data_IF_635802611051
#
_entry.id   IF_635802611051
#
_cell.length_a   1.000
_cell.length_b   1.000
_cell.length_c   1.000
_cell.angle_alpha   90.00
_cell.angle_beta   90.00
_cell.angle_gamma   90.00
#
_symmetry.space_group_name_H-M   'P 1'
#
loop_
_entity.id
_entity.type
_entity.pdbx_description
1 polymer ?
#
# COMPACT_ATOMS: atom_id res chain seq x y z
N UNK A 1 3.74 4.96 13.92
CA UNK A 1 2.72 4.22 14.54
C UNK A 1 1.75 4.95 14.48
N UNK A 2 0.28 4.37 14.36
CA UNK A 2 -0.69 5.01 14.04
C UNK A 2 -1.73 4.71 15.38
N UNK A 3 -1.83 5.96 16.10
CA UNK A 3 -2.73 6.22 17.33
C UNK A 3 -3.63 5.37 17.28
N UNK A 4 -4.64 6.11 16.30
CA UNK A 4 -6.07 4.90 16.16
C UNK A 4 -5.96 4.15 15.13
N UNK A 5 -5.39 2.94 15.15
CA UNK A 5 -5.45 1.79 13.58
C UNK A 5 -6.86 1.50 12.99
N UNK A 6 -7.68 1.33 13.95
CA UNK A 6 -8.82 1.09 13.15
C UNK A 6 -9.65 1.36 13.93
N UNK A 7 -11.01 1.12 13.63
CA UNK A 7 -12.10 1.74 14.36
C UNK A 7 -13.28 0.39 13.73
N UNK A 8 -14.19 0.33 14.76
CA UNK A 8 -14.98 -0.86 14.18
C UNK A 8 -16.97 -0.90 15.48
N UNK A 9 -17.89 -0.29 14.76
CA UNK A 9 -19.13 0.07 15.07
C UNK A 9 -20.00 0.32 14.29
N UNK A 10 -21.30 0.39 14.56
CA UNK A 10 -22.45 0.69 13.69
C UNK A 10 -22.47 2.22 13.43
N UNK A 11 -22.93 2.32 11.81
CA UNK A 11 -23.04 3.39 11.00
C UNK A 11 -24.03 4.14 11.60
N UNK A 12 -23.84 5.55 12.03
CA UNK A 12 -25.25 6.21 13.24
C UNK A 12 -25.65 7.27 11.90
N UNK A 13 -24.48 8.01 10.86
CA UNK A 13 -24.91 8.88 9.80
C UNK A 13 -23.99 8.79 8.74
N UNK A 14 -24.56 8.85 7.77
CA UNK A 14 -23.90 8.74 6.26
C UNK A 14 -24.15 10.17 5.91
N UNK A 15 -22.74 10.99 5.24
CA UNK A 15 -22.38 12.39 5.15
C UNK A 15 -22.13 12.32 3.53
N UNK A 16 -21.86 13.45 2.88
CA UNK A 16 -20.91 13.59 1.85
C UNK A 16 -19.29 13.07 1.00
N UNK A 17 -19.27 13.25 2.53
CA UNK A 17 -17.47 12.67 2.18
C UNK A 17 -16.82 11.89 3.62
N UNK A 18 -18.02 11.36 4.46
CA UNK A 18 -17.70 10.57 5.80
C UNK A 18 -18.59 10.29 6.60
N UNK A 19 -18.61 8.99 7.18
CA UNK A 19 -19.49 8.84 8.12
C UNK A 19 -19.21 8.79 9.51
N UNK A 20 -20.41 8.85 10.06
CA UNK A 20 -20.24 8.88 11.84
C UNK A 20 -20.38 7.20 12.63
N UNK A 21 -19.36 7.28 12.69
CA UNK A 21 -19.48 5.16 13.86
C UNK A 21 -19.19 5.69 15.31
N UNK A 22 -20.40 5.02 15.55
CA UNK A 22 -20.76 4.32 17.15
C UNK A 22 -19.47 4.04 17.90
N UNK A 23 -19.05 4.49 18.44
CA UNK A 23 -17.72 3.39 19.50
C UNK A 23 -18.18 3.89 21.31
N UNK A 24 -18.67 2.80 21.45
CA UNK A 24 -19.58 2.85 22.65
C UNK A 24 -20.27 4.14 23.16
N UNK A 25 -20.33 4.80 23.64
CA UNK A 25 -21.28 6.21 23.98
C UNK A 25 -20.64 7.52 23.02
N UNK A 26 -20.02 7.10 21.86
CA UNK A 26 -19.19 8.72 20.78
C UNK A 26 -19.61 8.08 19.32
N UNK A 27 -20.01 9.15 19.23
CA UNK A 27 -19.95 9.01 17.75
C UNK A 27 -18.68 9.75 16.85
N UNK A 28 -18.05 8.76 16.32
CA UNK A 28 -16.50 9.39 15.46
C UNK A 28 -16.91 9.48 14.00
N UNK A 29 -16.73 11.21 13.61
CA UNK A 29 -16.20 11.03 12.22
C UNK A 29 -15.12 10.56 11.46
N UNK A 30 -15.71 10.01 10.20
CA UNK A 30 -14.50 9.39 10.06
C UNK A 30 -14.42 9.31 8.06
N UNK A 31 -13.71 10.49 7.82
CA UNK A 31 -13.38 10.80 6.46
C UNK A 31 -13.28 9.19 5.08
N UNK A 32 -14.19 9.02 4.52
CA UNK A 32 -13.86 7.47 3.55
C UNK A 32 -13.89 7.95 2.70
N UNK A 33 -12.94 7.29 0.96
CA UNK A 33 -13.27 6.74 -0.10
C UNK A 33 -15.02 7.27 -0.70
N UNK A 34 -14.78 7.24 -1.46
CA UNK A 34 -16.27 7.76 -2.06
C UNK A 34 -17.29 6.00 -2.52
N UNK A 35 -16.24 5.05 -2.72
CA UNK A 35 -16.45 3.70 -2.61
C UNK A 35 -16.81 3.36 -1.86
N UNK A 36 -16.48 3.74 -0.36
CA UNK A 36 -16.58 3.31 0.90
C UNK A 36 -18.18 3.61 1.70
N UNK A 37 -18.51 4.45 0.95
CA UNK A 37 -19.75 5.60 1.02
C UNK A 37 -20.67 4.85 -0.02
N UNK A 38 -20.45 4.74 -1.20
CA UNK A 38 -21.63 3.50 -1.90
C UNK A 38 -21.76 1.93 -0.99
N UNK A 39 -21.10 1.33 -0.64
CA UNK A 39 -20.74 0.32 -0.31
C UNK A 39 -21.21 0.31 1.22
N UNK A 40 -21.07 1.02 1.99
CA UNK A 40 -21.68 0.78 3.50
C UNK A 40 -23.23 0.28 3.74
N UNK A 41 -23.80 0.57 2.63
CA UNK A 41 -25.09 -0.47 2.41
C UNK A 41 -26.28 0.62 3.69
N UNK A 42 -25.85 1.26 4.17
CA UNK A 42 -26.56 2.61 5.04
C UNK A 42 -26.93 2.85 6.91
N UNK A 43 -27.30 3.57 6.96
CA UNK A 43 -27.76 3.92 8.63
C UNK A 43 -27.65 1.90 8.98
N UNK A 44 -27.02 2.47 10.31
CA UNK A 44 -27.45 0.73 11.59
C UNK A 44 -26.51 -0.41 11.39
N UNK A 45 -25.69 -0.47 9.99
CA UNK A 45 -25.05 -1.26 9.56
C UNK A 45 -23.47 -1.23 10.27
N UNK A 46 -23.04 -2.22 10.67
CA UNK A 46 -21.48 -2.73 10.78
C UNK A 46 -20.87 -2.24 10.22
N UNK A 47 -19.60 -1.83 10.52
CA UNK A 47 -18.63 -1.19 9.52
C UNK A 47 -17.23 -1.52 10.23
N UNK A 48 -16.39 -1.92 10.11
CA UNK A 48 -14.06 -1.78 10.36
C UNK A 48 -13.46 -1.41 9.11
N UNK A 49 -13.45 0.00 9.62
CA UNK A 49 -12.29 0.45 8.66
C UNK A 49 -11.25 0.88 9.61
N UNK A 50 -9.71 0.36 8.96
CA UNK A 50 -8.47 0.40 9.11
C UNK A 50 -8.45 2.06 8.64
N UNK A 51 -7.50 2.79 10.20
CA UNK A 51 -7.97 4.15 9.92
C UNK A 51 -6.45 5.11 10.34
N UNK A 52 -6.35 6.00 9.85
CA UNK A 52 -4.94 7.01 9.52
C UNK A 52 -5.52 8.77 10.55
N UNK A 53 -5.18 9.12 11.87
CA UNK A 53 -5.22 9.86 12.05
C UNK A 53 -4.27 11.20 11.87
N UNK A 54 -4.68 11.86 11.53
CA UNK A 54 -4.11 13.68 11.37
C UNK A 54 -4.10 14.50 12.14
N UNK A 55 -2.87 14.82 12.63
CA UNK A 55 -3.20 15.88 14.04
C UNK A 55 -2.94 17.16 13.43
N UNK A 56 -3.24 18.03 13.45
CA UNK A 56 -2.97 19.94 13.22
C UNK A 56 -3.08 20.19 14.16
N UNK A 57 -2.73 21.61 14.08
CA UNK A 57 -2.89 22.40 15.62
C UNK A 57 -4.50 22.78 15.96
N UNK A 58 -5.11 22.94 15.16
CA UNK A 58 -6.94 23.30 15.18
C UNK A 58 -7.52 22.13 14.98
N UNK A 59 -7.28 21.23 14.32
CA UNK A 59 -8.31 19.75 14.11
C UNK A 59 -7.49 18.64 14.25
N UNK A 60 -8.45 17.60 14.68
CA UNK A 60 -7.76 15.81 14.17
C UNK A 60 -8.84 15.36 13.32
N UNK A 61 -8.14 15.05 12.13
CA UNK A 61 -9.05 14.94 11.43
C UNK A 61 -8.88 12.67 11.19
N UNK A 62 -9.80 12.07 11.55
CA UNK A 62 -9.60 10.74 11.03
C UNK A 62 -10.12 10.11 9.58
N UNK A 63 -9.68 9.33 8.66
CA UNK A 63 -9.68 8.93 7.16
C UNK A 63 -9.69 7.34 7.65
N UNK A 64 -10.59 7.04 6.95
CA UNK A 64 -10.77 5.21 6.93
C UNK A 64 -11.21 4.84 5.91
N UNK A 65 -10.69 3.18 6.06
CA UNK A 65 -10.65 2.18 4.87
C UNK A 65 -11.16 0.91 5.13
N UNK A 66 -11.45 0.45 4.35
CA UNK A 66 -11.77 -0.83 4.43
C UNK A 66 -10.67 -1.92 4.10
N UNK A 67 -9.86 -1.94 3.46
CA UNK A 67 -8.82 -2.20 3.26
C UNK A 67 -7.60 -2.06 3.79
N UNK A 68 -6.82 -2.72 4.04
CA UNK A 68 -5.37 -2.29 4.88
C UNK A 68 -4.58 -1.74 3.62
N UNK A 69 -4.26 -2.74 2.26
CA UNK A 69 -4.02 -2.03 1.20
C UNK A 69 -4.52 -0.70 0.72
N UNK A 70 -5.77 0.13 1.02
CA UNK A 70 -6.11 0.92 0.75
C UNK A 70 -5.48 2.32 1.69
N UNK A 71 -5.23 1.84 3.03
CA UNK A 71 -4.57 2.71 3.84
C UNK A 71 -3.40 3.22 3.55
N UNK A 72 -2.75 1.86 3.60
CA UNK A 72 -1.25 1.49 2.75
C UNK A 72 -1.38 2.93 1.34
N UNK A 73 -1.62 2.63 0.53
CA UNK A 73 -1.78 3.58 -0.40
C UNK A 73 -1.95 4.90 -0.02
N UNK A 74 -3.06 5.40 0.86
CA UNK A 74 -3.35 6.59 0.99
C UNK A 74 -2.44 7.13 1.72
N UNK A 75 -1.38 6.30 2.96
CA UNK A 75 -0.39 6.74 3.39
C UNK A 75 0.87 7.36 2.40
N UNK A 76 1.18 6.43 1.39
CA UNK A 76 2.15 6.35 0.16
C UNK A 76 1.47 7.57 -0.32
N UNK A 77 0.58 7.79 -1.08
CA UNK A 77 0.23 8.63 -1.31
C UNK A 77 0.48 10.58 -0.48
N UNK A 78 0.15 10.27 0.57
CA UNK A 78 0.55 11.70 1.46
C UNK A 78 2.09 11.97 1.46
N UNK A 79 2.69 10.70 1.06
CA UNK A 79 4.23 11.45 0.94
C UNK A 79 4.54 11.72 -0.26
N UNK A 80 3.46 11.76 -1.21
CA UNK A 80 4.05 12.70 -2.74
C UNK A 80 3.73 14.12 -2.33
N UNK A 81 4.71 14.86 -2.91
CA UNK A 81 4.80 15.91 -2.22
C UNK A 81 3.55 17.10 -3.71
N UNK A 82 2.75 17.91 -2.87
CA UNK A 82 1.62 18.59 -3.41
C UNK A 82 0.46 17.27 -3.33
N UNK A 83 0.26 16.65 -2.64
CA UNK A 83 -0.56 15.56 -2.70
C UNK A 83 -1.06 15.28 -0.95
N UNK A 84 -1.85 16.33 -0.93
CA UNK A 84 -2.59 16.26 0.71
C UNK A 84 -3.76 15.64 0.98
N UNK A 85 -4.73 15.16 2.00
CA UNK A 85 -5.11 14.20 2.28
C UNK A 85 -6.82 13.93 1.29
N UNK A 86 -7.17 15.54 0.98
CA UNK A 86 -8.61 15.63 0.20
C UNK A 86 -8.01 15.11 -1.05
N UNK A 87 -6.83 15.00 -1.78
CA UNK A 87 -6.40 14.44 -3.12
C UNK A 87 -6.22 12.81 -3.12
N UNK A 88 -5.56 12.54 -1.63
CA UNK A 88 -5.30 11.38 -1.77
C UNK A 88 -6.63 10.42 -1.43
N UNK A 89 -7.72 10.87 -1.04
CA UNK A 89 -9.35 10.36 -0.55
C UNK A 89 -9.47 10.33 -2.32
N UNK A 90 -9.57 11.33 -2.89
CA UNK A 90 -10.03 11.77 -4.23
C UNK A 90 -9.42 10.39 -5.73
N UNK A 91 -8.29 10.15 -5.24
CA UNK A 91 -7.70 9.35 -5.94
C UNK A 91 -8.27 7.80 -5.87
N UNK A 92 -8.07 7.16 -4.14
CA UNK A 92 -9.24 5.91 -3.91
C UNK A 92 -10.46 6.11 -4.51
N UNK A 93 -10.88 7.77 -4.25
CA UNK A 93 -12.15 7.46 -4.58
C UNK A 93 -12.71 7.13 -5.90
N UNK A 94 -11.96 7.23 -6.82
CA UNK A 94 -11.99 6.82 -8.39
C UNK A 94 -11.29 6.40 -9.02
N UNK A 95 -10.18 6.19 -7.90
CA UNK A 95 -9.21 4.37 -9.01
C UNK A 95 -8.86 3.92 -8.04
N UNK A 96 -9.37 2.35 -8.57
CA UNK A 96 -8.92 0.98 -7.80
C UNK A 96 -7.36 0.72 -7.43
N UNK A 97 -6.87 0.23 -6.13
CA UNK A 97 -5.63 0.39 -6.62
C UNK A 97 -4.80 -0.43 -7.30
N UNK A 98 -5.55 -1.71 -8.02
CA UNK A 98 -4.87 -2.36 -9.13
C UNK A 98 -4.83 -0.82 -10.39
N UNK A 99 -5.70 -0.77 -10.82
CA UNK A 99 -5.35 0.31 -11.91
C UNK A 99 -4.82 1.40 -11.52
N UNK A 100 -4.50 2.26 -10.04
CA UNK A 100 -3.50 3.05 -10.04
C UNK A 100 -2.65 1.96 -10.02
N UNK A 101 -1.99 0.87 -9.64
CA UNK A 101 -0.68 0.62 -9.83
C UNK A 101 -0.48 -0.22 -11.66
N UNK A 102 -0.80 -0.44 -12.51
CA UNK A 102 -0.90 -0.62 -13.16
C UNK A 102 -0.77 0.89 -14.40
N UNK A 103 -1.60 1.80 -13.78
CA UNK A 103 -1.51 3.42 -13.99
C UNK A 103 0.37 3.61 -14.15
N UNK A 104 0.46 3.58 -13.33
CA UNK A 104 2.01 3.84 -12.46
C UNK A 104 3.22 3.31 -13.29
N UNK A 105 2.83 1.62 -13.72
CA UNK A 105 3.50 0.93 -14.53
C UNK A 105 3.99 1.36 -15.53
N UNK A 106 2.77 1.45 -16.47
CA UNK A 106 2.42 2.07 -17.45
C UNK A 106 2.54 3.66 -18.02
N UNK A 107 3.00 4.41 -17.21
CA UNK A 107 3.14 6.07 -17.22
C UNK A 107 1.86 6.74 -17.40
N UNK A 108 0.67 5.99 -17.57
CA UNK A 108 -0.12 6.40 -18.27
C UNK A 108 -0.94 8.07 -17.08
N UNK A 109 -0.49 8.68 -17.43
CA UNK A 109 -0.71 10.32 -15.98
C UNK A 109 -1.88 10.09 -17.13
N UNK A 110 -2.97 10.00 -17.59
CA UNK A 110 -4.31 10.36 -18.34
C UNK A 110 -5.09 9.78 -17.31
N UNK A 111 -4.70 8.89 -16.76
CA UNK A 111 -5.65 7.85 -15.86
C UNK A 111 -5.86 9.00 -14.28
N UNK A 112 -4.56 8.95 -13.85
CA UNK A 112 -4.90 10.13 -12.99
C UNK A 112 -5.79 11.39 -13.10
N UNK A 113 -5.51 11.99 -14.33
CA UNK A 113 -6.21 13.10 -14.47
C UNK A 113 -7.86 13.06 -14.68
N UNK A 114 -8.26 11.95 -14.38
CA UNK A 114 -9.68 11.87 -13.97
C UNK A 114 -10.13 12.38 -12.61
N UNK A 115 -8.91 12.37 -11.78
CA UNK A 115 -9.13 12.69 -10.54
C UNK A 115 -10.01 13.99 -10.37
N UNK A 116 -10.91 14.13 -9.80
CA UNK A 116 -11.22 15.86 -9.66
C UNK A 116 -10.31 16.08 -8.95
N UNK A 117 -9.52 17.67 -9.28
CA UNK A 117 -8.45 18.44 -8.95
C UNK A 117 -6.93 17.97 -9.65
N UNK A 118 -7.40 17.28 -9.91
CA UNK A 118 -5.43 16.49 -10.79
C UNK A 118 -5.82 17.29 -12.03
N UNK A 119 -4.67 18.10 -12.83
CA UNK A 119 -4.14 18.71 -13.64
C UNK A 119 -2.97 17.57 -14.11
N UNK A 120 -2.89 18.18 -15.23
CA UNK A 120 -1.47 17.39 -15.97
C UNK A 120 -0.32 17.21 -15.53
N UNK A 121 0.00 19.09 -15.47
CA UNK A 121 1.18 19.14 -14.28
C UNK A 121 1.68 18.32 -12.50
N UNK A 122 -0.11 18.40 -12.11
CA UNK A 122 0.30 16.97 -10.87
C UNK A 122 0.28 15.77 -11.17
N UNK A 123 -0.57 15.02 -12.04
CA UNK A 123 -0.77 13.57 -12.16
C UNK A 123 0.76 13.55 -13.07
N UNK A 124 1.59 14.24 -13.88
CA UNK A 124 2.99 14.02 -14.26
C UNK A 124 3.97 13.62 -12.70
N UNK A 125 3.83 14.60 -12.05
CA UNK A 125 4.63 15.09 -10.51
C UNK A 125 4.32 13.62 -9.54
N UNK A 126 2.72 13.44 -9.37
CA UNK A 126 2.54 12.57 -8.70
C UNK A 126 2.68 10.84 -9.62
N UNK A 127 2.70 10.94 -10.90
CA UNK A 127 3.71 9.43 -11.37
C UNK A 127 4.81 8.95 -10.68
N UNK A 128 5.73 10.02 -10.98
CA UNK A 128 7.08 10.47 -11.29
C UNK A 128 7.68 9.81 -9.82
N UNK A 129 6.63 10.21 -8.55
CA UNK A 129 7.34 10.04 -7.18
C UNK A 129 6.34 8.78 -7.17
N UNK A 130 5.48 8.34 -7.46
CA UNK A 130 4.74 7.12 -6.86
C UNK A 130 5.74 5.67 -7.50
N UNK A 131 6.32 5.96 -8.56
CA UNK A 131 7.21 5.08 -9.61
C UNK A 131 8.37 4.54 -8.61
N UNK A 132 8.92 5.92 -8.24
CA UNK A 132 10.36 5.76 -6.73
C UNK A 132 9.97 5.06 -6.02
N UNK A 133 8.66 4.93 -5.22
CA UNK A 133 8.33 4.63 -3.78
C UNK A 133 7.78 3.09 -4.07
N UNK A 134 7.38 2.31 -5.42
CA UNK A 134 7.02 1.69 -5.79
C UNK A 134 8.02 0.84 -5.81
N UNK A 135 9.07 0.79 -6.76
CA UNK A 135 10.59 0.43 -7.23
C UNK A 135 10.98 0.51 -5.62
N UNK A 136 11.29 1.03 -4.39
CA UNK A 136 11.66 1.06 -3.24
C UNK A 136 10.83 0.15 -2.50
N UNK A 137 9.65 0.15 -2.55
CA UNK A 137 8.89 -0.72 -1.78
C UNK A 137 9.12 -1.78 -2.34
N UNK A 138 9.15 -2.19 -3.65
CA UNK A 138 9.50 -3.85 -4.43
C UNK A 138 10.72 -4.43 -3.98
N UNK A 139 11.77 -3.11 -3.71
CA UNK A 139 13.11 -3.34 -2.93
C UNK A 139 13.05 -3.71 -2.00
N UNK A 140 12.00 -3.05 -0.75
CA UNK A 140 12.01 -3.47 0.35
C UNK A 140 11.50 -4.79 1.16
N UNK A 141 10.06 -5.01 0.11
CA UNK A 141 9.28 -6.12 0.28
C UNK A 141 10.76 -7.48 -0.39
N UNK A 142 10.70 -7.40 -0.90
CA UNK A 142 12.17 -8.68 -1.98
C UNK A 142 12.99 -8.72 -0.33
N UNK A 143 13.30 -7.82 0.17
CA UNK A 143 14.22 -7.46 1.37
C UNK A 143 13.49 -8.44 2.53
N UNK A 144 12.27 -8.13 2.68
CA UNK A 144 11.45 -8.32 3.94
C UNK A 144 10.90 -9.57 4.04
N UNK A 145 10.96 -10.00 2.55
CA UNK A 145 10.29 -11.76 2.27
C UNK A 145 11.48 -12.76 2.29
N UNK A 146 12.75 -12.32 2.66
CA UNK A 146 14.05 -12.80 2.59
C UNK A 146 14.19 -13.16 4.19
N UNK A 147 13.98 -14.63 4.39
CA UNK A 147 14.25 -14.92 6.33
C UNK A 147 15.67 -14.90 6.27
N UNK A 148 16.34 -14.63 6.93
CA UNK A 148 17.71 -14.54 8.01
C UNK A 148 18.51 -15.58 6.62
N UNK A 149 18.31 -16.76 6.62
CA UNK A 149 18.62 -17.72 5.46
C UNK A 149 18.95 -17.67 4.19
N UNK A 150 17.59 -16.83 4.11
CA UNK A 150 18.07 -16.19 2.67
C UNK A 150 18.70 -15.52 2.35
N UNK A 151 19.10 -14.10 3.17
CA UNK A 151 19.87 -12.77 3.20
C UNK A 151 21.40 -13.84 3.39
N UNK A 152 21.51 -14.82 3.67
CA UNK A 152 22.94 -15.07 4.08
C UNK A 152 23.11 -16.38 2.54
N UNK A 153 22.08 -16.82 2.39
CA UNK A 153 22.75 -17.31 0.47
C UNK A 153 22.42 -16.48 -0.26
N UNK A 154 21.82 -15.05 -0.22
CA UNK A 154 22.13 -14.38 -1.58
C UNK A 154 23.35 -13.90 -0.99
N UNK A 155 23.75 -13.26 -0.05
CA UNK A 155 25.67 -12.92 0.24
C UNK A 155 26.13 -13.96 -0.01
N UNK A 156 26.57 -15.20 0.24
CA UNK A 156 27.14 -15.94 -0.39
C UNK A 156 27.11 -16.40 -1.89
N UNK A 157 25.83 -16.12 -2.55
CA UNK A 157 25.98 -16.06 -4.07
C UNK A 157 25.98 -14.89 -4.61
N UNK A 158 26.02 -13.44 -4.18
CA UNK A 158 26.85 -12.22 -4.67
C UNK A 158 28.22 -12.40 -4.70
N UNK A 159 28.61 -12.80 -3.89
CA UNK A 159 30.65 -13.32 -3.72
C UNK A 159 30.77 -14.19 -4.44
N UNK A 160 29.75 -15.11 -4.96
CA UNK A 160 30.70 -16.06 -6.17
C UNK A 160 30.20 -15.51 -8.05
N UNK A 161 29.80 -13.71 -7.52
CA UNK A 161 29.53 -13.22 -8.76
C UNK A 161 27.90 -13.24 -9.52
N UNK A 162 27.00 -14.16 -8.95
CA UNK A 162 26.34 -13.66 -9.46
C UNK A 162 25.23 -12.36 -9.14
N UNK A 163 24.16 -11.87 -9.62
CA UNK A 163 23.62 -10.51 -9.34
C UNK A 163 22.77 -11.17 -8.50
N UNK A 164 22.04 -9.65 -7.68
CA UNK A 164 21.17 -10.11 -6.52
C UNK A 164 19.88 -10.55 -7.19
N UNK A 165 19.34 -10.17 -8.59
CA UNK A 165 18.38 -10.49 -9.36
C UNK A 165 18.86 -11.99 -9.64
N UNK A 166 19.25 -12.53 -10.10
CA UNK A 166 19.41 -13.95 -10.27
C UNK A 166 19.07 -14.58 -8.82
N UNK A 167 20.16 -14.38 -8.40
CA UNK A 167 19.94 -15.22 -6.42
C UNK A 167 18.51 -15.23 -5.97
N UNK A 168 17.97 -14.10 -5.93
CA UNK A 168 16.52 -14.12 -5.84
C UNK A 168 15.83 -14.85 -6.56
N UNK A 169 15.55 -14.95 -7.85
CA UNK A 169 14.90 -15.74 -9.12
C UNK A 169 15.39 -17.17 -8.50
N UNK A 170 16.73 -17.76 -8.18
CA UNK A 170 16.62 -19.03 -7.65
C UNK A 170 16.45 -19.37 -6.29
N UNK A 171 16.48 -18.78 -5.70
CA UNK A 171 15.84 -19.11 -4.08
C UNK A 171 14.24 -18.97 -4.26
N UNK A 172 13.53 -18.38 -5.52
CA UNK A 172 12.28 -18.24 -5.34
C UNK A 172 11.98 -20.01 -5.71
N UNK A 173 12.53 -21.01 -6.20
CA UNK A 173 12.36 -22.22 -6.92
C UNK A 173 12.70 -22.88 -5.97
N UNK A 174 13.14 -22.73 -5.06
CA UNK A 174 13.69 -23.85 -3.97
C UNK A 174 12.36 -23.68 -3.21
N UNK A 175 12.24 -25.18 -2.62
CA UNK A 175 11.77 -25.70 -2.02
C UNK A 175 11.46 -25.10 -0.10
N UNK A 176 10.69 -24.89 0.17
CA UNK A 176 10.75 -24.42 1.53
C UNK A 176 11.12 -24.97 2.66
N UNK A 177 11.06 -26.00 2.79
CA UNK A 177 11.12 -27.25 3.74
C UNK A 177 12.67 -27.34 4.40
N UNK A 178 13.73 -27.17 2.95
CA UNK A 178 15.19 -26.91 3.25
C UNK A 178 15.85 -25.24 4.14
N UNK A 179 16.06 -25.40 5.33
CA UNK A 179 15.92 -24.78 6.20
C UNK A 179 18.01 -23.88 6.70
N UNK A 180 18.70 -24.78 5.78
CA UNK A 180 19.70 -25.13 5.81
C UNK A 180 20.72 -24.02 4.87
N UNK A 181 21.34 -22.66 5.21
CA UNK A 181 22.14 -22.42 4.14
C UNK A 181 23.10 -23.06 3.50
N UNK A 182 23.56 -23.99 3.55
CA UNK A 182 24.64 -25.02 2.91
C UNK A 182 23.63 -25.65 1.87
N UNK A 183 22.73 -26.00 2.48
CA UNK A 183 21.67 -26.90 1.19
C UNK A 183 21.13 -26.50 0.18
N UNK A 184 20.69 -24.91 0.73
CA UNK A 184 19.86 -23.98 -0.35
C UNK A 184 20.91 -23.01 -1.13
N UNK A 185 22.36 -23.21 -0.75
CA UNK A 185 23.47 -22.62 -2.17
C UNK A 185 23.45 -23.86 -2.78
N UNK A 186 23.73 -24.66 -2.61
CA UNK A 186 23.75 -26.20 -3.22
C UNK A 186 22.88 -26.14 -4.69
N UNK A 187 21.55 -26.19 -3.42
CA UNK A 187 20.08 -26.26 -4.67
C UNK A 187 20.44 -24.72 -5.68
N UNK A 188 20.67 -23.80 -5.33
CA UNK A 188 20.38 -22.22 -5.54
C UNK A 188 21.63 -22.16 -7.45
N UNK A 189 22.94 -22.80 -6.66
CA UNK A 189 23.82 -23.28 -7.92
C UNK A 189 23.83 -24.15 -8.88
N UNK A 190 22.91 -25.42 -8.32
CA UNK A 190 22.23 -26.26 -9.78
C UNK A 190 21.32 -25.50 -10.66
N UNK A 191 20.49 -24.48 -9.96
CA UNK A 191 18.93 -23.91 -10.66
C UNK A 191 20.08 -23.03 -11.32
N UNK A 192 20.82 -22.54 -11.26
CA UNK A 192 21.68 -21.14 -12.14
C UNK A 192 22.42 -21.99 -13.22
N UNK A 193 23.16 -23.15 -12.97
CA UNK A 193 23.98 -23.72 -13.95
C UNK A 193 23.19 -24.64 -15.13
N UNK A 194 21.98 -24.58 -15.28
CA UNK A 194 20.86 -24.81 -15.89
C UNK A 194 20.07 -23.88 -16.30
N UNK A 195 20.45 -22.68 -16.55
CA UNK A 195 19.86 -21.66 -17.23
C UNK A 195 21.33 -21.34 -18.36
#
# INVERSE_FOLDING_TARGET
MAMIASISGNVLKIEANSLVVALGGMGVRVLVPKTVLEDVGGVGRHIKLHTHLIVRETELTLYGFEAEDDLQLFEVLLGVNGVGPKVALAILGTLSPELLKSAIMREETAVLQRVPGIGKKTAERIMFQLRDKLDMSAMQTAVTLVSDVDADVIDVLTSLGFSIVEAQAALQKLPREVKAVDERVQLALQYLDQQ
#
